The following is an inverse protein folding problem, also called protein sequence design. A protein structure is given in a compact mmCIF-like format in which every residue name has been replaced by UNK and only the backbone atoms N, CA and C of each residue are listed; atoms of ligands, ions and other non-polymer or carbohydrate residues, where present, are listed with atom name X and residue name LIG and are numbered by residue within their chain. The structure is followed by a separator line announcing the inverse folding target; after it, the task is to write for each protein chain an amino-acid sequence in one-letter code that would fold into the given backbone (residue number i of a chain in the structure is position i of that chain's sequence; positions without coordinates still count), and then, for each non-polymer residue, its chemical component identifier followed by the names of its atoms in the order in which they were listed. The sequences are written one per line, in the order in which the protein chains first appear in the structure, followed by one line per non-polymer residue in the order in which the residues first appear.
data_IF_670708061898
#
_entry.id   IF_670708061898
#
_cell.length_a   1.000
_cell.length_b   1.000
_cell.length_c   1.000
_cell.angle_alpha   90.00
_cell.angle_beta   90.00
_cell.angle_gamma   90.00
#
_symmetry.space_group_name_H-M   'P 1'
#
loop_
_entity.id
_entity.type
_entity.pdbx_description
1 polymer ?
#
# COMPACT_ATOMS: atom_id res chain seq x y z
N UNK A 1 12.81 -1.61 -9.28
CA UNK A 1 11.37 -1.03 -8.81
C UNK A 1 10.48 -2.02 -9.33
N UNK A 2 9.94 -2.36 -10.91
CA UNK A 2 9.11 -3.11 -11.30
C UNK A 2 9.13 -4.28 -10.74
N UNK A 3 10.26 -5.12 -9.98
CA UNK A 3 10.62 -6.08 -9.82
C UNK A 3 9.17 -6.16 -8.33
N UNK A 4 9.96 -5.39 -7.41
CA UNK A 4 9.44 -4.99 -6.08
C UNK A 4 7.87 -4.98 -5.94
N UNK A 5 7.46 -3.73 -7.35
CA UNK A 5 5.70 -3.95 -7.41
C UNK A 5 5.39 -4.94 -7.47
N UNK A 6 5.65 -6.36 -8.42
CA UNK A 6 4.80 -7.43 -8.66
C UNK A 6 5.64 -8.51 -7.44
N UNK A 7 6.27 -8.72 -6.99
CA UNK A 7 6.45 -9.17 -5.41
C UNK A 7 5.30 -8.43 -4.32
N UNK A 8 5.35 -6.93 -4.14
CA UNK A 8 4.70 -6.52 -3.28
C UNK A 8 3.01 -6.60 -3.58
N UNK A 9 2.44 -6.83 -5.16
CA UNK A 9 1.75 -7.61 -5.43
C UNK A 9 1.49 -8.88 -4.78
N UNK A 10 2.17 -10.01 -5.70
CA UNK A 10 1.93 -10.91 -5.54
C UNK A 10 1.84 -11.75 -4.88
N UNK A 11 2.93 -11.31 -3.56
CA UNK A 11 3.16 -12.10 -2.11
C UNK A 11 1.92 -12.32 -1.05
N UNK A 12 1.50 -10.54 -0.80
CA UNK A 12 0.51 -10.41 -0.15
C UNK A 12 -1.03 -10.96 -0.96
N UNK A 13 -0.75 -10.66 -2.10
CA UNK A 13 -2.54 -11.46 -2.82
C UNK A 13 -2.08 -12.84 -2.65
N UNK A 14 -1.29 -13.69 -3.01
CA UNK A 14 -1.53 -14.98 -3.04
C UNK A 14 -2.37 -15.15 -1.56
N UNK A 15 -1.66 -14.99 -0.21
CA UNK A 15 -2.15 -14.77 1.21
C UNK A 15 -3.93 -14.03 1.64
N UNK A 16 -4.02 -12.95 0.80
CA UNK A 16 -5.33 -12.60 0.94
C UNK A 16 -6.29 -13.45 0.21
N UNK A 17 -6.03 -14.02 -1.22
CA UNK A 17 -6.79 -14.22 -1.74
C UNK A 17 -7.50 -16.00 -0.82
N UNK A 18 -6.15 -16.56 -0.48
CA UNK A 18 -6.38 -17.35 0.18
C UNK A 18 -7.60 -17.41 1.18
N UNK A 19 -7.39 -16.45 2.10
CA UNK A 19 -8.30 -15.67 2.85
C UNK A 19 -10.05 -15.55 2.53
N UNK A 20 -9.95 -15.08 1.41
CA UNK A 20 -11.43 -14.72 0.80
C UNK A 20 -12.45 -16.28 0.46
N UNK A 21 -11.38 -17.08 -0.19
CA UNK A 21 -11.70 -18.49 -0.58
C UNK A 21 -12.11 -19.69 0.61
N UNK A 22 -11.18 -18.76 1.88
CA UNK A 22 -11.89 -19.79 3.04
C UNK A 22 -13.24 -18.80 3.76
N UNK A 23 -13.65 -18.13 3.19
CA UNK A 23 -14.95 -17.29 3.77
C UNK A 23 -14.65 -16.01 4.54
N UNK A 24 -12.90 -15.49 4.08
CA UNK A 24 -13.04 -13.86 4.53
C UNK A 24 -13.60 -12.81 4.01
N UNK A 25 -13.28 -11.88 4.72
CA UNK A 25 -13.93 -10.75 3.96
C UNK A 25 -12.77 -9.60 4.22
N UNK A 26 -12.95 -8.86 3.25
CA UNK A 26 -11.87 -7.39 3.37
C UNK A 26 -13.07 -5.92 3.57
N UNK A 27 -13.75 -6.70 4.26
CA UNK A 27 -14.84 -5.43 5.30
C UNK A 27 -13.96 -5.03 6.23
N UNK A 28 -14.26 -4.00 6.75
CA UNK A 28 -12.54 -3.15 7.92
C UNK A 28 -13.06 -4.12 9.31
N UNK A 29 -14.45 -3.92 9.88
CA UNK A 29 -15.01 -5.02 11.10
C UNK A 29 -13.90 -6.29 10.63
N UNK A 30 -14.20 -7.56 9.82
CA UNK A 30 -14.18 -8.56 9.74
C UNK A 30 -12.58 -8.78 9.56
N UNK A 31 -12.43 -8.04 8.76
CA UNK A 31 -10.41 -7.75 8.55
C UNK A 31 -9.66 -7.50 9.44
N UNK A 32 -10.31 -6.20 10.40
CA UNK A 32 -9.28 -6.11 11.44
C UNK A 32 -9.42 -7.30 12.48
N UNK A 33 -10.61 -7.58 12.70
CA UNK A 33 -10.56 -8.98 13.78
C UNK A 33 -9.82 -10.08 13.58
N UNK A 34 -10.03 -9.99 12.30
CA UNK A 34 -8.46 -11.26 11.76
C UNK A 34 -7.16 -10.79 11.75
N UNK A 35 -6.72 -9.91 11.26
CA UNK A 35 -5.81 -9.13 11.44
C UNK A 35 -4.62 -8.87 12.67
N UNK A 36 -5.37 -8.97 14.01
CA UNK A 36 -5.38 -8.48 15.25
C UNK A 36 -5.68 -9.24 16.14
N UNK A 37 -5.23 -10.80 15.71
CA UNK A 37 -5.86 -12.07 17.00
C UNK A 37 -4.78 -11.67 17.99
N UNK A 38 -3.43 -11.31 17.74
CA UNK A 38 -2.45 -11.82 18.88
C UNK A 38 -1.54 -10.01 18.98
N UNK A 39 -1.22 -10.18 20.18
CA UNK A 39 -0.02 -9.17 20.24
C UNK A 39 1.02 -8.79 18.89
N UNK A 40 1.22 -9.83 18.86
CA UNK A 40 2.70 -9.51 17.51
C UNK A 40 1.97 -9.03 16.30
N UNK A 41 0.77 -9.68 15.72
CA UNK A 41 -0.01 -9.68 14.49
C UNK A 41 -0.93 -7.94 15.07
N UNK A 42 -1.31 -8.06 15.86
CA UNK A 42 -1.56 -6.51 16.36
C UNK A 42 -0.25 -5.58 15.99
N UNK A 43 0.44 -5.52 16.59
CA UNK A 43 1.58 -4.75 16.59
C UNK A 43 2.19 -4.31 14.85
N UNK A 44 2.48 -5.61 14.36
CA UNK A 44 2.82 -5.79 12.61
C UNK A 44 1.55 -4.81 11.93
N UNK A 45 0.15 -5.14 12.15
CA UNK A 45 -1.09 -4.32 11.47
C UNK A 45 -1.05 -3.23 11.93
N UNK A 46 -0.38 -2.52 13.20
CA UNK A 46 0.03 -1.10 13.67
C UNK A 46 0.61 -0.56 12.58
N UNK A 47 1.93 -1.10 12.69
CA UNK A 47 3.15 -0.63 12.02
C UNK A 47 2.83 -0.64 10.06
N UNK A 48 2.31 -1.47 9.63
CA UNK A 48 1.95 -1.18 8.33
C UNK A 48 0.79 -0.09 8.15
N UNK A 49 -0.24 0.14 8.77
CA UNK A 49 -0.64 1.21 8.80
C UNK A 49 -0.26 2.37 9.09
N UNK A 50 0.74 2.61 10.04
CA UNK A 50 0.98 3.74 10.30
C UNK A 50 2.06 4.36 9.04
N UNK A 51 2.98 2.96 8.54
CA UNK A 51 3.59 3.38 7.33
C UNK A 51 3.05 3.69 6.33
N UNK A 52 1.65 3.15 6.22
CA UNK A 52 0.82 3.45 5.20
C UNK A 52 0.32 4.98 5.34
N UNK A 53 0.04 5.54 6.26
CA UNK A 53 -0.34 6.65 6.57
C UNK A 53 0.59 7.95 6.67
N UNK A 54 1.67 7.46 6.93
CA UNK A 54 2.89 8.45 6.76
C UNK A 54 3.34 8.56 5.27
N UNK A 55 3.45 7.28 4.44
CA UNK A 55 2.93 7.16 3.18
C UNK A 55 2.16 7.98 2.52
N UNK A 56 0.91 7.87 2.64
CA UNK A 56 -0.27 9.10 2.49
C UNK A 56 0.27 10.50 2.14
N UNK A 57 0.57 10.54 3.28
CA UNK A 57 0.80 12.37 4.04
C UNK A 57 2.08 12.60 3.17
N UNK A 58 3.35 11.80 2.79
CA UNK A 58 4.45 12.00 2.22
C UNK A 58 4.01 12.43 0.56
N UNK A 59 3.20 11.52 0.09
CA UNK A 59 2.95 11.54 -1.20
C UNK A 59 1.98 12.70 -1.89
N UNK A 60 1.08 13.09 -0.48
CA UNK A 60 0.08 14.06 -0.62
C UNK A 60 0.93 15.25 -0.76
N UNK A 61 1.88 15.79 0.10
CA UNK A 61 2.60 16.84 0.47
C UNK A 61 4.02 17.16 -0.79
N UNK A 62 4.63 15.88 -1.28
CA UNK A 62 5.11 16.47 -2.28
C UNK A 62 4.96 16.55 -3.60
N UNK A 63 3.62 16.49 -4.09
CA UNK A 63 3.16 16.64 -5.19
C UNK A 63 3.85 16.68 -6.75
N UNK A 64 4.73 15.39 -6.50
CA UNK A 64 5.47 15.38 -7.96
C UNK A 64 5.20 14.51 -8.76
N UNK A 65 4.40 14.31 -8.23
CA UNK A 65 2.97 13.27 -9.65
C UNK A 65 1.65 14.24 -10.16
N UNK A 66 1.04 14.14 -11.33
CA UNK A 66 0.08 14.74 -11.22
C UNK A 66 -1.19 14.36 -10.54
N UNK A 67 -1.61 13.04 -10.17
CA UNK A 67 -2.34 12.83 -9.28
C UNK A 67 -1.95 11.86 -8.16
N UNK A 68 -1.39 12.10 -6.93
CA UNK A 68 -0.43 11.79 -5.76
C UNK A 68 -2.14 11.02 -5.12
N UNK A 69 -3.03 11.50 -5.23
CA UNK A 69 -4.38 10.45 -4.24
C UNK A 69 -4.63 9.59 -4.81
N UNK A 70 -4.19 8.92 -6.71
CA UNK A 70 -4.16 7.89 -7.06
C UNK A 70 -3.42 6.36 -6.12
N UNK A 71 -2.33 6.69 -5.46
CA UNK A 71 -1.50 6.06 -5.09
C UNK A 71 -1.65 5.73 -3.80
N UNK A 72 -2.18 6.90 -3.17
CA UNK A 72 -3.03 6.76 -1.87
C UNK A 72 -4.14 5.82 -1.80
N UNK A 73 -5.15 6.04 -2.57
CA UNK A 73 -6.00 4.68 -3.07
C UNK A 73 -5.68 3.52 -3.52
N UNK A 74 -4.63 3.29 -4.41
CA UNK A 74 -3.87 2.39 -4.39
C UNK A 74 -3.60 1.50 -3.49
N UNK A 75 -2.90 2.34 -2.15
CA UNK A 75 -1.90 1.87 -1.00
C UNK A 75 -3.32 0.99 -0.50
N UNK A 76 -4.42 2.14 -0.20
CA UNK A 76 -5.80 1.25 0.75
C UNK A 76 -6.34 0.10 0.28
N UNK A 77 -6.65 0.19 -1.03
CA UNK A 77 -7.25 -0.95 -2.00
C UNK A 77 -6.66 -2.16 -2.50
N UNK A 78 -5.44 -1.38 -2.43
CA UNK A 78 -4.40 -3.02 -2.53
C UNK A 78 -3.13 -3.63 -2.10
N UNK A 79 -2.63 -2.63 -1.32
CA UNK A 79 -1.66 -2.52 -0.20
C UNK A 79 -0.22 -1.73 -0.88
N UNK A 80 0.66 -1.27 0.51
CA UNK A 80 1.58 -0.39 0.44
C UNK A 80 2.41 -0.74 -0.52
N UNK A 81 2.61 -2.24 0.08
CA UNK A 81 4.18 -2.79 -0.89
C UNK A 81 3.87 -2.94 -2.45
N UNK A 82 2.86 -2.28 -2.91
CA UNK A 82 2.14 -2.26 -4.33
C UNK A 82 2.64 -0.59 -4.64
N UNK A 83 2.13 -0.04 -3.86
CA UNK A 83 1.85 1.68 -3.99
C UNK A 83 2.91 2.28 -4.43
N UNK A 84 3.94 1.86 -3.18
CA UNK A 84 4.93 2.57 -2.85
C UNK A 84 5.82 2.53 -3.75
N UNK A 85 6.56 1.39 -4.31
CA UNK A 85 7.34 0.90 -5.92
C UNK A 85 6.92 1.83 -6.82
N UNK A 86 5.59 1.54 -7.33
CA UNK A 86 4.95 2.15 -8.60
C UNK A 86 5.05 4.00 -8.17
N UNK A 87 4.99 4.19 -7.00
CA UNK A 87 4.99 5.75 -6.92
C UNK A 87 6.59 5.87 -7.43
N UNK A 88 7.35 5.34 -7.16
CA UNK A 88 8.80 5.59 -7.09
C UNK A 88 9.04 5.52 -7.94
N UNK A 89 8.08 4.89 -8.83
CA UNK A 89 8.91 4.61 -10.75
C UNK A 89 8.01 5.73 -11.61
N UNK A 90 6.51 5.91 -11.19
CA UNK A 90 6.12 7.28 -11.45
C UNK A 90 6.35 8.46 -11.23
N UNK A 91 7.22 8.87 -9.94
CA UNK A 91 8.14 10.08 -9.69
C UNK A 91 9.35 9.68 -10.57
N UNK A 92 10.00 8.87 -11.36
CA UNK A 92 11.04 9.02 -11.60
C UNK A 92 10.99 9.32 -13.13
N UNK A 93 9.94 9.31 -13.63
CA UNK A 93 9.18 9.24 -14.89
C UNK A 93 8.55 10.66 -14.81
N UNK A 94 8.24 11.62 -13.99
CA UNK A 94 7.53 12.39 -13.91
C UNK A 94 8.71 13.67 -14.58
N UNK A 95 8.47 14.14 -15.69
CA UNK A 95 9.39 15.00 -16.32
C UNK A 95 9.83 16.42 -15.06
N UNK A 96 10.75 16.30 -14.89
CA UNK A 96 11.69 17.64 -14.03
C UNK A 96 11.04 18.75 -14.53
N UNK A 97 9.80 18.99 -13.82
CA UNK A 97 9.49 20.86 -14.64
C UNK A 97 10.65 21.69 -14.15
N UNK A 98 11.68 22.07 -14.81
CA UNK A 98 12.51 23.28 -14.55
C UNK A 98 13.10 22.99 -12.89
N UNK A 99 14.44 22.16 -13.28
CA UNK A 99 16.15 22.80 -12.64
C UNK A 99 16.43 23.87 -13.83
N UNK A 100 15.63 24.87 -14.10
CA UNK A 100 16.47 25.84 -14.85
C UNK A 100 16.15 27.17 -13.74
#
# INVERSE_FOLDING_TARGET
MWGLAILGLVLPWTFNLQYLLAGGSLMPEAFWRNATPTVLTTAITLDVYLAAFSFSVWVVAERQVKRPWGFVLLCFAVGLSLALPLYLLCRQWAPQTAAQ
#
